data_IF_401979777211
#
_entry.id   IF_401979777211
#
_cell.length_a   1.000
_cell.length_b   1.000
_cell.length_c   1.000
_cell.angle_alpha   90.00
_cell.angle_beta   90.00
_cell.angle_gamma   90.00
#
_symmetry.space_group_name_H-M   'P 1'
#
loop_
_entity.id
_entity.type
_entity.pdbx_description
1 polymer ?
#
# COMPACT_ATOMS: atom_id res chain seq x y z
N UNK A 1 -13.36 -22.72 -9.96
CA UNK A 1 -14.21 -21.28 -10.28
C UNK A 1 -14.08 -20.87 -11.20
N UNK A 2 -14.79 -20.75 -12.42
CA UNK A 2 -15.04 -19.96 -13.87
C UNK A 2 -14.82 -18.52 -13.75
N UNK A 3 -13.59 -18.33 -14.63
CA UNK A 3 -13.02 -17.02 -14.41
C UNK A 3 -13.16 -16.13 -16.26
N UNK A 4 -13.29 -14.75 -16.29
CA UNK A 4 -13.57 -14.35 -17.34
C UNK A 4 -12.34 -13.47 -17.53
N UNK A 5 -11.69 -14.07 -18.06
CA UNK A 5 -10.12 -12.99 -18.83
C UNK A 5 -9.65 -13.05 -20.19
N UNK A 6 -9.63 -12.05 -20.82
CA UNK A 6 -9.07 -12.18 -21.95
C UNK A 6 -7.57 -12.49 -22.19
N UNK A 7 -6.34 -12.34 -22.36
CA UNK A 7 -5.26 -12.99 -21.72
C UNK A 7 -4.86 -12.79 -20.14
N UNK A 8 -4.27 -13.15 -19.66
CA UNK A 8 -4.17 -13.36 -18.45
C UNK A 8 -2.53 -12.66 -18.07
N UNK A 9 -1.74 -12.30 -18.97
CA UNK A 9 -0.60 -11.73 -19.02
C UNK A 9 -0.91 -9.88 -19.27
N UNK A 10 -1.95 -9.89 -19.65
CA UNK A 10 -2.71 -8.54 -19.93
C UNK A 10 -3.68 -8.44 -18.85
N UNK A 11 -4.13 -8.61 -18.34
CA UNK A 11 -4.76 -8.42 -17.42
C UNK A 11 -4.73 -7.39 -16.53
N UNK A 12 -3.77 -7.19 -15.79
CA UNK A 12 -3.51 -5.30 -15.19
C UNK A 12 -3.66 -4.34 -15.92
N UNK A 13 -3.12 -4.60 -17.14
CA UNK A 13 -3.34 -3.18 -17.85
C UNK A 13 -4.36 -3.72 -18.37
N UNK A 14 -5.45 -3.98 -18.85
CA UNK A 14 -7.21 -3.90 -19.41
C UNK A 14 -7.55 -3.68 -17.79
N UNK A 15 -7.18 -3.95 -16.99
CA UNK A 15 -8.15 -3.96 -15.50
C UNK A 15 -7.94 -2.39 -15.22
N UNK A 16 -6.53 -2.03 -15.11
CA UNK A 16 -6.52 -0.21 -15.28
C UNK A 16 -6.96 0.61 -16.77
N UNK A 17 -7.02 0.47 -17.36
CA UNK A 17 -7.53 1.01 -18.46
C UNK A 17 -9.18 0.64 -18.19
N UNK A 18 -9.93 -0.44 -17.59
CA UNK A 18 -11.26 -0.43 -17.16
C UNK A 18 -11.14 0.54 -16.40
N UNK A 19 -10.40 0.52 -15.44
CA UNK A 19 -10.54 1.42 -14.10
C UNK A 19 -11.05 3.04 -14.49
N UNK A 20 -9.65 3.43 -15.32
CA UNK A 20 -9.77 4.64 -15.75
C UNK A 20 -10.88 5.11 -16.86
N UNK A 21 -11.69 4.60 -17.71
CA UNK A 21 -12.24 4.80 -18.90
C UNK A 21 -13.77 5.06 -17.50
N UNK A 22 -14.03 3.76 -16.40
CA UNK A 22 -15.17 3.97 -15.30
C UNK A 22 -14.96 5.31 -14.40
N UNK A 23 -13.27 5.91 -14.12
CA UNK A 23 -13.26 6.62 -13.15
C UNK A 23 -12.88 7.92 -13.50
N UNK A 24 -12.69 8.35 -14.73
CA UNK A 24 -12.49 9.54 -15.72
C UNK A 24 -12.40 11.10 -14.70
N UNK A 25 -13.53 10.97 -14.17
CA UNK A 25 -13.76 12.23 -13.14
C UNK A 25 -13.04 12.38 -12.22
N UNK A 26 -11.95 11.17 -11.67
CA UNK A 26 -11.45 11.03 -10.94
C UNK A 26 -9.90 11.08 -11.02
N UNK A 27 -9.66 10.30 -11.90
CA UNK A 27 -8.37 9.87 -12.32
C UNK A 27 -8.13 10.34 -14.76
N UNK A 28 -6.95 10.46 -14.40
CA UNK A 28 -6.20 10.35 -15.90
C UNK A 28 -4.99 9.21 -15.83
N UNK A 29 -4.67 8.77 -16.88
CA UNK A 29 -3.77 8.15 -17.40
C UNK A 29 -2.45 8.39 -17.35
N UNK A 30 -1.53 8.00 -16.57
CA UNK A 30 -0.16 8.31 -16.67
C UNK A 30 0.69 7.16 -17.10
N UNK A 31 2.06 7.06 -17.51
CA UNK A 31 2.68 6.06 -17.83
C UNK A 31 2.67 5.34 -16.70
N UNK A 32 2.63 3.89 -16.17
CA UNK A 32 2.50 3.18 -14.56
C UNK A 32 1.63 3.11 -14.13
N UNK A 33 0.57 4.32 -14.47
CA UNK A 33 -0.65 4.48 -13.44
C UNK A 33 -1.82 5.56 -13.51
N UNK A 34 -1.57 6.07 -12.97
CA UNK A 34 -2.50 7.14 -12.85
C UNK A 34 -2.08 8.51 -11.84
N UNK A 35 -2.65 9.79 -12.24
CA UNK A 35 -3.07 11.01 -11.22
C UNK A 35 -4.30 11.37 -11.57
N UNK A 36 -4.22 12.30 -10.21
CA UNK A 36 -5.75 12.67 -10.24
C UNK A 36 -6.46 14.05 -11.06
N UNK A 37 -7.68 13.33 -11.77
CA UNK A 37 -8.11 14.59 -12.57
C UNK A 37 -8.27 16.43 -12.50
N UNK A 38 -8.57 16.12 -11.05
CA UNK A 38 -8.84 17.35 -10.82
C UNK A 38 -7.12 17.94 -10.22
N UNK A 39 -7.23 19.38 -10.68
CA UNK A 39 -5.93 20.03 -11.20
C UNK A 39 -5.57 19.84 -8.84
N UNK A 40 -4.05 19.63 -8.44
CA UNK A 40 -3.54 19.66 -7.45
C UNK A 40 -3.31 20.81 -7.92
N UNK A 41 -2.93 21.78 -6.38
CA UNK A 41 -2.93 22.60 -5.81
C UNK A 41 -1.02 23.18 -6.30
N UNK A 42 -0.82 24.21 -6.65
CA UNK A 42 0.57 24.95 -7.13
C UNK A 42 0.88 25.00 -5.59
N UNK A 43 2.28 24.32 -5.08
CA UNK A 43 2.72 24.76 -4.03
C UNK A 43 2.33 23.83 -2.85
N UNK A 44 1.28 22.67 -3.46
CA UNK A 44 1.54 21.25 -2.35
C UNK A 44 2.26 20.47 -2.55
N UNK A 45 2.60 20.07 -1.42
CA UNK A 45 3.12 18.84 -1.30
C UNK A 45 2.01 17.17 -1.69
N UNK A 46 3.04 16.94 -2.84
CA UNK A 46 2.23 15.67 -3.74
C UNK A 46 2.72 14.03 -3.19
N UNK A 47 1.44 13.48 -2.50
CA UNK A 47 1.67 11.94 -2.67
C UNK A 47 0.84 11.53 -3.37
N UNK A 48 2.16 10.17 -3.39
CA UNK A 48 1.97 9.30 -4.46
C UNK A 48 2.00 7.58 -3.83
N UNK A 49 1.04 7.00 -3.89
CA UNK A 49 1.25 5.08 -3.86
C UNK A 49 1.19 4.84 -4.55
N UNK A 50 1.73 3.69 -4.35
CA UNK A 50 1.95 2.71 -5.21
C UNK A 50 2.79 1.13 -4.82
N UNK A 51 2.71 0.15 -5.57
CA UNK A 51 2.71 -1.38 -5.60
C UNK A 51 2.52 -2.03 -6.62
N UNK A 52 2.30 -3.31 -6.44
CA UNK A 52 1.53 -4.69 -7.49
C UNK A 52 -0.05 -3.99 -7.38
N UNK A 53 -0.57 -4.20 -8.42
CA UNK A 53 -2.29 -4.60 -8.75
C UNK A 53 -2.96 -5.68 -8.27
N UNK A 54 -3.72 -5.90 -7.86
CA UNK A 54 -4.27 -6.72 -6.77
C UNK A 54 -4.88 -6.43 -5.63
N UNK A 55 -4.42 -5.50 -4.97
CA UNK A 55 -4.60 -5.22 -3.52
C UNK A 55 -6.26 -4.06 -3.73
N UNK A 56 -6.82 -4.27 -4.89
CA UNK A 56 -8.07 -3.40 -4.92
C UNK A 56 -8.73 -2.69 -3.24
N UNK A 57 -9.19 -1.45 -3.36
CA UNK A 57 -8.99 -0.67 -4.27
C UNK A 57 -8.07 0.00 -4.50
N UNK A 58 -6.69 -0.53 -3.51
CA UNK A 58 -5.35 0.07 -3.66
C UNK A 58 -4.75 -0.35 -4.82
N UNK A 59 -4.17 0.64 -5.53
CA UNK A 59 -3.85 2.04 -5.36
C UNK A 59 -4.05 2.91 -5.70
N UNK A 60 -4.83 2.49 -7.32
CA UNK A 60 -5.68 3.43 -7.70
C UNK A 60 -7.15 4.01 -7.49
N UNK A 61 -7.66 3.01 -6.64
CA UNK A 61 -8.75 3.80 -6.28
C UNK A 61 -8.85 4.21 -5.16
N UNK A 62 -7.82 5.15 -4.66
CA UNK A 62 -7.59 6.36 -3.75
C UNK A 62 -6.96 7.46 -4.10
N UNK A 63 -7.00 7.44 -5.35
CA UNK A 63 -6.75 8.74 -6.11
C UNK A 63 -7.65 9.55 -6.26
N UNK A 64 -7.91 11.03 -5.60
CA UNK A 64 -8.38 11.67 -5.80
C UNK A 64 -8.16 12.75 -4.25
N UNK A 65 -9.09 14.15 -4.89
CA UNK A 65 -9.08 15.02 -3.72
C UNK A 65 -9.17 14.69 -2.10
N UNK A 66 -8.25 14.97 -1.30
CA UNK A 66 -8.45 14.96 0.24
C UNK A 66 -7.37 13.23 0.31
N UNK A 67 -7.01 12.22 -0.15
CA UNK A 67 -6.36 11.16 -0.44
C UNK A 67 -4.88 11.35 -1.71
N UNK A 68 -4.54 10.47 -2.22
CA UNK A 68 -3.51 10.06 -3.19
C UNK A 68 -3.66 11.49 -4.57
N UNK A 69 -2.35 12.09 -4.77
CA UNK A 69 -2.48 12.82 -5.91
C UNK A 69 -2.17 12.12 -7.09
N UNK A 70 -1.72 10.76 -7.17
CA UNK A 70 -1.13 9.60 -7.83
C UNK A 70 -1.38 8.12 -7.44
N UNK A 71 -1.59 7.19 -8.51
CA UNK A 71 -0.54 5.77 -8.03
C UNK A 71 -0.21 5.34 -8.90
N UNK A 72 1.31 4.72 -8.41
CA UNK A 72 1.69 3.64 -9.76
C UNK A 72 1.32 2.40 -9.21
N UNK A 73 0.99 2.03 -10.72
CA UNK A 73 0.34 0.62 -10.55
C UNK A 73 1.58 -0.67 -11.36
N UNK A 74 1.52 -1.22 -10.60
CA UNK A 74 2.49 -2.60 -11.10
C UNK A 74 1.37 -3.87 -11.96
N UNK A 75 2.21 -5.11 -11.96
CA UNK A 75 1.79 -6.40 -11.94
C UNK A 75 1.01 -6.64 -10.54
N UNK A 76 0.22 -7.78 -11.26
CA UNK A 76 -0.24 -8.27 -10.03
C UNK A 76 0.67 -8.82 -9.64
N UNK A 77 0.38 -8.60 -8.16
CA UNK A 77 1.49 -8.64 -6.61
C UNK A 77 2.72 -8.40 -7.10
N UNK A 78 3.16 -7.32 -7.79
CA UNK A 78 4.55 -7.58 -8.44
C UNK A 78 4.75 -6.08 -8.47
N UNK A 79 6.36 -5.57 -7.86
CA UNK A 79 6.65 -4.06 -7.76
C UNK A 79 6.67 -3.21 -9.08
N UNK A 80 6.27 -2.05 -9.78
CA UNK A 80 6.53 -1.65 -10.95
C UNK A 80 8.08 -0.95 -11.17
N UNK A 81 8.23 -1.23 -11.66
CA UNK A 81 9.24 -0.46 -12.56
C UNK A 81 9.74 1.02 -12.05
N UNK A 82 11.28 1.14 -11.84
CA UNK A 82 11.43 2.65 -11.47
C UNK A 82 11.09 3.84 -12.18
N UNK A 83 11.09 3.09 -13.51
CA UNK A 83 10.56 4.48 -14.62
C UNK A 83 9.15 4.55 -14.19
N UNK A 84 8.19 3.32 -14.35
CA UNK A 84 7.01 3.87 -14.15
C UNK A 84 6.79 4.75 -12.65
N UNK A 85 7.30 4.24 -11.83
CA UNK A 85 7.23 5.28 -10.24
C UNK A 85 7.73 6.69 -10.82
N UNK A 86 8.86 6.66 -11.37
CA UNK A 86 9.40 8.34 -11.62
C UNK A 86 7.83 9.22 -12.64
N UNK A 87 7.22 8.24 -13.39
CA UNK A 87 6.54 9.41 -14.86
C UNK A 87 5.46 9.32 -13.68
N UNK A 88 5.13 8.93 -12.54
CA UNK A 88 3.65 9.01 -12.18
C UNK A 88 4.06 10.33 -10.95
N UNK A 89 5.01 10.13 -10.12
CA UNK A 89 5.87 10.83 -9.49
C UNK A 89 5.92 12.52 -10.27
N UNK A 90 7.01 12.39 -11.30
CA UNK A 90 6.91 13.49 -11.92
C UNK A 90 5.34 14.09 -12.09
N UNK A 91 4.87 13.48 -12.92
CA UNK A 91 3.45 14.23 -12.87
C UNK A 91 2.28 14.81 -11.82
N UNK A 92 2.74 13.74 -10.87
CA UNK A 92 1.87 14.44 -9.83
C UNK A 92 2.54 16.26 -9.06
N UNK A 93 3.67 16.07 -8.93
CA UNK A 93 4.73 17.48 -8.65
C UNK A 93 4.06 18.36 -8.61
N UNK A 94 3.82 19.77 -7.89
CA UNK A 94 3.23 21.10 -8.34
C UNK A 94 4.36 21.50 -7.15
N UNK A 95 5.52 21.78 -7.23
CA UNK A 95 6.34 22.49 -7.16
C UNK A 95 6.98 22.86 -5.37
N UNK A 96 6.43 21.78 -4.43
CA UNK A 96 6.56 21.76 -3.37
C UNK A 96 7.22 20.40 -2.72
N UNK A 97 7.35 19.76 -3.81
CA UNK A 97 8.14 18.29 -3.46
C UNK A 97 6.99 17.20 -3.67
N UNK A 98 7.49 15.70 -3.19
CA UNK A 98 6.77 14.80 -3.59
C UNK A 98 7.11 13.42 -2.96
N UNK A 99 6.16 13.21 -2.49
CA UNK A 99 6.35 11.84 -0.82
C UNK A 99 5.69 9.72 -1.92
N UNK A 100 6.83 9.63 -1.91
CA UNK A 100 6.37 8.02 -2.53
C UNK A 100 6.00 6.79 -1.61
N UNK A 101 4.92 6.64 -1.25
CA UNK A 101 4.07 5.74 -0.19
C UNK A 101 4.13 4.23 -0.56
N UNK A 102 4.47 3.37 0.42
CA UNK A 102 4.00 2.00 -0.15
C UNK A 102 4.62 1.25 1.27
N UNK A 103 4.06 0.14 1.09
CA UNK A 103 4.75 -1.15 2.24
C UNK A 103 5.67 -1.41 2.19
N UNK A 104 6.23 -1.98 3.02
CA UNK A 104 7.67 -2.30 3.03
C UNK A 104 8.16 -3.67 2.26
N UNK A 105 8.30 -3.46 0.78
CA UNK A 105 8.65 -5.17 0.47
C UNK A 105 9.78 -4.66 -0.60
N UNK A 106 10.67 -5.17 -0.60
CA UNK A 106 12.12 -5.41 -1.26
C UNK A 106 12.03 -4.51 -2.51
N UNK A 107 11.22 -5.02 -3.31
CA UNK A 107 11.02 -4.68 -4.94
C UNK A 107 10.65 -3.31 -4.49
N UNK A 108 9.41 -2.70 -4.47
CA UNK A 108 9.07 -1.26 -3.96
C UNK A 108 10.39 -0.17 -3.44
N UNK A 109 11.45 -1.08 -2.24
CA UNK A 109 11.85 0.01 -2.33
C UNK A 109 13.48 0.47 -2.56
N UNK A 110 13.61 -1.07 -3.68
CA UNK A 110 14.34 -0.56 -4.83
C UNK A 110 14.25 0.32 -5.64
N UNK A 111 12.63 -0.22 -6.57
CA UNK A 111 12.67 0.45 -8.05
C UNK A 111 11.86 1.82 -7.36
N UNK A 112 11.34 1.90 -6.03
CA UNK A 112 10.69 3.71 -6.08
C UNK A 112 11.73 4.66 -5.17
N UNK A 113 13.09 3.47 -4.84
CA UNK A 113 14.31 4.57 -4.24
C UNK A 113 15.00 4.99 -5.61
N UNK A 114 14.81 4.02 -6.62
CA UNK A 114 15.56 4.33 -8.09
C UNK A 114 14.88 5.75 -8.39
N UNK A 115 13.48 5.65 -8.37
CA UNK A 115 12.66 6.88 -8.60
C UNK A 115 12.68 8.10 -7.87
N UNK A 116 13.37 8.02 -6.60
CA UNK A 116 13.15 9.15 -6.09
C UNK A 116 14.63 9.98 -6.17
N UNK A 117 15.61 9.06 -6.57
CA UNK A 117 17.26 9.41 -6.66
C UNK A 117 17.11 10.25 -7.92
N UNK A 118 16.32 9.94 -8.91
CA UNK A 118 16.15 10.55 -10.14
C UNK A 118 15.76 11.45 -10.30
N UNK A 119 14.59 11.65 -9.33
CA UNK A 119 13.91 13.11 -9.12
C UNK A 119 14.44 14.77 -8.03
N UNK A 120 15.26 13.76 -7.39
CA UNK A 120 16.52 14.52 -6.96
C UNK A 120 17.62 15.13 -7.59
N UNK A 121 18.21 14.33 -8.44
CA UNK A 121 18.73 14.88 -9.99
C UNK A 121 18.57 15.93 -10.07
N UNK A 122 17.08 15.87 -10.14
CA UNK A 122 16.79 16.94 -11.17
C UNK A 122 16.43 18.13 -10.34
N UNK A 123 16.99 18.54 -8.99
CA UNK A 123 16.49 19.16 -8.22
C UNK A 123 14.76 19.44 -7.91
N UNK A 124 14.53 18.14 -7.47
CA UNK A 124 12.92 17.79 -7.00
C UNK A 124 13.26 17.50 -5.53
N UNK A 125 12.61 17.72 -4.22
CA UNK A 125 12.31 17.24 -3.21
C UNK A 125 11.41 16.12 -3.38
N UNK A 126 12.01 14.77 -2.92
CA UNK A 126 11.34 13.61 -3.33
C UNK A 126 12.05 12.93 -1.98
N UNK A 127 11.19 12.13 -1.30
CA UNK A 127 11.33 10.94 -0.37
C UNK A 127 10.24 9.59 -0.63
N UNK A 128 10.70 8.44 0.26
CA UNK A 128 9.84 7.53 0.55
C UNK A 128 8.97 7.52 1.86
N UNK A 129 7.97 7.00 1.80
CA UNK A 129 7.27 6.68 2.98
C UNK A 129 6.98 5.64 2.92
N UNK A 130 7.37 4.67 4.21
CA UNK A 130 7.69 3.34 4.17
C UNK A 130 6.65 2.87 5.38
N UNK A 131 5.31 1.82 5.20
CA UNK A 131 4.71 1.30 6.09
C UNK A 131 5.15 0.19 6.70
N UNK A 132 5.12 0.18 8.09
CA UNK A 132 5.66 -1.16 8.89
C UNK A 132 4.47 -1.46 9.96
N UNK A 133 3.47 -2.13 9.75
CA UNK A 133 2.70 -2.14 10.43
C UNK A 133 2.24 -3.63 10.59
N UNK A 134 2.81 -4.77 9.75
CA UNK A 134 2.11 -6.01 10.21
C UNK A 134 3.24 -6.61 11.58
N UNK A 135 2.80 -7.09 12.82
CA UNK A 135 3.18 -7.33 13.47
C UNK A 135 3.76 -8.46 13.79
N UNK A 136 2.75 -9.46 12.89
CA UNK A 136 3.43 -10.90 12.21
C UNK A 136 4.93 -10.90 11.49
N UNK A 137 5.34 -9.97 11.02
CA UNK A 137 6.17 -9.91 9.77
C UNK A 137 7.90 -9.36 10.95
N UNK A 138 7.43 -8.79 11.76
CA UNK A 138 9.02 -8.49 13.03
C UNK A 138 8.61 -8.19 14.21
N UNK A 139 9.87 -8.05 15.19
CA UNK A 139 9.38 -7.85 16.26
C UNK A 139 9.39 -6.19 17.06
N UNK A 140 9.33 -6.08 18.28
CA UNK A 140 8.73 -4.76 18.20
C UNK A 140 10.37 -3.71 18.29
N UNK A 141 11.48 -4.49 18.39
CA UNK A 141 12.64 -3.65 18.07
C UNK A 141 12.99 -3.76 17.27
N UNK A 142 12.25 -4.26 16.04
CA UNK A 142 12.84 -4.12 14.56
C UNK A 142 11.65 -3.84 13.68
N UNK A 143 10.98 -2.38 13.78
CA UNK A 143 9.56 -2.09 13.44
C UNK A 143 9.92 -2.37 11.85
N UNK A 144 11.54 -1.62 11.77
CA UNK A 144 11.79 -1.11 10.34
C UNK A 144 11.79 -2.32 9.65
N UNK A 145 11.58 -3.61 9.95
CA UNK A 145 12.06 -4.92 9.14
C UNK A 145 10.65 -5.52 9.06
N UNK A 146 9.18 -4.64 9.81
CA UNK A 146 7.99 -5.20 9.43
C UNK A 146 7.81 -5.31 8.11
N UNK A 147 6.42 -5.93 7.24
CA UNK A 147 5.62 -5.55 6.04
C UNK A 147 4.66 -4.42 6.49
N UNK A 148 4.24 -3.97 5.04
CA UNK A 148 3.21 -2.95 5.48
C UNK A 148 2.34 -3.32 4.29
N UNK A 149 0.74 -3.89 5.30
CA UNK A 149 -0.34 -4.09 4.98
C UNK A 149 -1.63 -3.33 4.96
N UNK A 150 -2.76 -3.83 5.93
CA UNK A 150 -3.63 -3.12 6.16
C UNK A 150 -3.78 -1.74 6.40
N UNK A 151 -2.57 -1.50 7.44
CA UNK A 151 -2.14 0.11 7.54
C UNK A 151 -1.83 1.10 6.87
N UNK A 152 -1.38 0.57 5.28
CA UNK A 152 -1.29 1.46 4.54
C UNK A 152 -2.82 1.94 4.27
N UNK A 153 -3.83 1.81 4.58
CA UNK A 153 -4.89 2.82 4.27
C UNK A 153 -5.24 4.20 5.11
N UNK A 154 -5.07 3.66 6.57
CA UNK A 154 -5.18 4.86 7.58
C UNK A 154 -4.08 5.98 7.78
N UNK A 155 -2.97 5.04 7.67
CA UNK A 155 -1.47 5.96 7.06
C UNK A 155 -1.01 6.62 6.32
N UNK A 156 -1.83 6.48 5.08
CA UNK A 156 -1.42 7.14 3.93
C UNK A 156 -2.61 7.77 3.76
N UNK A 157 -4.00 7.62 4.08
CA UNK A 157 -4.65 8.68 4.40
C UNK A 157 -4.87 9.73 5.64
N UNK A 158 -4.45 9.39 6.61
CA UNK A 158 -3.66 10.66 7.44
C UNK A 158 -2.75 11.58 6.90
N UNK A 159 -1.47 11.48 6.11
CA UNK A 159 -0.53 11.73 5.23
C UNK A 159 -1.28 12.67 4.15
N UNK A 160 -1.66 11.85 3.78
CA UNK A 160 -2.63 12.36 2.36
C UNK A 160 -3.50 14.03 3.09
N UNK A 161 -4.05 13.87 4.07
CA UNK A 161 -5.06 14.98 4.63
C UNK A 161 -4.16 16.10 5.43
N UNK A 162 -3.16 15.67 6.03
CA UNK A 162 -1.79 17.06 6.22
C UNK A 162 -1.31 17.44 5.00
N UNK A 163 -1.14 16.59 3.36
CA UNK A 163 -0.40 17.08 2.65
C UNK A 163 -1.55 18.22 1.89
N UNK A 164 -2.97 18.04 2.13
CA UNK A 164 -4.35 18.28 1.14
C UNK A 164 -4.73 19.79 1.94
N UNK A 165 -3.88 19.74 3.36
CA UNK A 165 -4.12 21.24 4.53
C UNK A 165 -2.92 21.99 4.35
N UNK A 166 -2.27 21.35 3.09
CA UNK A 166 -1.13 22.54 3.01
C UNK A 166 -0.07 22.92 3.54
N UNK A 167 0.46 21.56 4.68
CA UNK A 167 1.92 21.48 5.31
C UNK A 167 2.65 21.41 4.36
N UNK A 168 4.07 21.79 4.89
CA UNK A 168 4.71 21.59 4.16
C UNK A 168 5.94 20.16 4.04
N UNK A 169 6.65 19.89 3.31
CA UNK A 169 7.54 18.37 3.08
C UNK A 169 7.66 17.80 4.12
N UNK A 170 8.48 18.37 5.24
CA UNK A 170 9.23 17.66 5.86
C UNK A 170 7.48 17.19 7.43
N UNK A 171 7.31 18.49 7.22
CA UNK A 171 5.74 18.22 8.43
C UNK A 171 5.12 17.39 8.11
N UNK A 172 4.76 16.65 6.52
CA UNK A 172 4.32 15.91 6.05
C UNK A 172 4.61 14.36 6.64
N UNK A 173 6.44 14.07 6.18
CA UNK A 173 6.86 13.24 6.67
C UNK A 173 6.51 12.77 8.05
N UNK A 174 6.80 13.85 9.33
CA UNK A 174 6.82 13.76 10.27
C UNK A 174 5.20 13.34 10.87
N UNK A 175 3.94 13.73 10.19
CA UNK A 175 2.54 12.99 10.17
C UNK A 175 2.78 11.91 9.77
N UNK A 176 3.18 11.20 9.00
CA UNK A 176 3.37 10.28 8.47
C UNK A 176 4.59 9.00 9.49
N UNK A 177 5.29 9.59 9.82
CA UNK A 177 6.43 9.10 11.13
C UNK A 177 5.30 8.61 12.15
N UNK A 178 4.81 9.57 12.44
CA UNK A 178 3.54 9.57 13.36
C UNK A 178 3.11 8.64 13.88
N UNK A 179 2.09 8.50 12.36
CA UNK A 179 1.11 7.82 12.03
C UNK A 179 1.30 6.27 12.14
N UNK A 180 2.96 6.09 11.03
CA UNK A 180 3.26 4.54 10.72
C UNK A 180 3.50 4.52 12.70
N UNK A 181 3.83 4.97 13.30
CA UNK A 181 4.42 4.35 14.24
C UNK A 181 3.59 3.97 15.56
N UNK A 182 2.10 4.33 14.93
CA UNK A 182 1.25 4.02 15.75
C UNK A 182 -0.22 3.34 15.45
N UNK A 183 0.52 2.37 13.94
CA UNK A 183 -0.92 1.53 13.24
C UNK A 183 0.02 0.35 13.59
N UNK A 184 -1.14 -0.34 13.83
CA UNK A 184 -0.84 -1.89 13.88
C UNK A 184 -1.81 -2.75 13.25
N UNK A 185 -1.71 -4.10 12.03
CA UNK A 185 -2.15 -4.90 12.02
C UNK A 185 -1.77 -6.46 11.84
N UNK A 186 -2.98 -7.08 11.97
CA UNK A 186 -2.82 -8.27 12.40
C UNK A 186 -3.78 -9.67 11.45
N UNK A 187 -3.32 -10.08 10.52
CA UNK A 187 -4.21 -10.59 10.04
C UNK A 187 -4.09 -12.48 9.93
N UNK A 188 -5.53 -13.05 9.49
CA UNK A 188 -5.43 -14.73 9.52
C UNK A 188 -5.94 -14.66 7.75
N UNK A 189 -5.84 -15.59 7.15
CA UNK A 189 -5.96 -16.24 6.41
C UNK A 189 -6.54 -17.62 5.99
N UNK A 190 -7.86 -17.69 5.45
CA UNK A 190 -8.75 -18.93 5.36
C UNK A 190 -8.11 -19.50 4.15
N UNK A 191 -7.43 -19.09 3.02
CA UNK A 191 -7.50 -19.89 1.64
C UNK A 191 -6.42 -18.72 1.31
N UNK A 192 -5.50 -19.62 0.21
CA UNK A 192 -5.10 -18.49 -0.80
C UNK A 192 -5.70 -18.19 -1.82
N UNK A 193 -5.45 -16.96 -2.55
CA UNK A 193 -5.29 -16.47 -3.86
C UNK A 193 -4.84 -17.32 -5.12
N UNK A 194 -5.36 -17.21 -6.25
CA UNK A 194 -5.33 -17.30 -7.42
C UNK A 194 -5.00 -16.52 -8.43
N UNK A 195 -3.79 -15.76 -8.90
CA UNK A 195 -3.38 -15.26 -10.08
C UNK A 195 -4.64 -15.46 -11.44
N UNK A 196 -4.48 -14.64 -12.11
CA UNK A 196 -5.21 -14.81 -13.64
C UNK A 196 -4.14 -15.55 -14.18
N UNK A 197 -5.17 -16.70 -14.59
CA UNK A 197 -4.20 -18.00 -15.75
C UNK A 197 -3.08 -18.82 -14.59
N UNK A 198 -3.75 -18.99 -13.26
CA UNK A 198 -2.86 -20.10 -12.84
C UNK A 198 -3.98 -20.76 -12.55
N UNK A 199 -3.00 -22.05 -12.21
CA UNK A 199 -3.67 -23.76 -12.22
C UNK A 199 -4.30 -23.67 -10.44
N UNK A 200 -3.50 -22.86 -10.05
CA UNK A 200 -3.86 -22.93 -8.45
C UNK A 200 -3.50 -21.81 -7.58
N UNK A 201 -3.56 -21.71 -6.13
CA UNK A 201 -3.59 -20.65 -5.27
C UNK A 201 -1.88 -20.47 -4.78
N UNK A 202 -1.50 -18.94 -4.60
CA UNK A 202 -0.10 -18.97 -4.00
C UNK A 202 -0.11 -19.69 -3.36
N UNK A 203 -0.68 -19.63 -2.22
CA UNK A 203 -0.26 -20.82 -0.95
C UNK A 203 -1.79 -21.61 -0.68
N UNK A 204 -1.74 -22.86 0.29
CA UNK A 204 -2.62 -23.73 0.80
C UNK A 204 -3.52 -23.13 1.76
N UNK A 205 -4.32 -23.31 2.89
CA UNK A 205 -4.78 -23.28 4.06
C UNK A 205 -5.56 -24.38 4.04
N UNK A 206 -5.29 -25.35 5.00
CA UNK A 206 -6.37 -26.99 5.27
C UNK A 206 -7.32 -26.66 5.33
N UNK A 207 -8.34 -27.35 5.48
CA UNK A 207 -10.07 -27.00 5.08
C UNK A 207 -9.79 -27.34 6.93
N UNK A 208 -10.86 -26.28 7.55
CA UNK A 208 -11.54 -26.12 9.06
C UNK A 208 -10.05 -25.77 9.57
N UNK A 209 -8.81 -25.10 9.11
CA UNK A 209 -7.90 -24.40 9.50
C UNK A 209 -7.81 -22.96 9.15
N UNK A 210 -6.90 -22.28 9.88
CA UNK A 210 -6.29 -20.75 9.49
C UNK A 210 -4.92 -20.56 9.77
N UNK A 211 -4.77 -20.13 9.02
CA UNK A 211 -3.39 -19.00 9.21
C UNK A 211 -2.96 -17.95 9.56
N UNK A 212 -2.16 -18.16 10.93
CA UNK A 212 -2.13 -16.52 11.34
C UNK A 212 -0.96 -15.91 11.80
N UNK A 213 -0.96 -14.93 10.77
CA UNK A 213 -0.09 -13.64 10.14
C UNK A 213 0.79 -13.62 9.35
N UNK A 214 -0.12 -14.81 7.78
CA UNK A 214 0.24 -14.97 6.82
C UNK A 214 0.35 -13.40 6.05
N UNK A 215 1.42 -13.24 5.40
CA UNK A 215 1.46 -12.15 4.45
C UNK A 215 0.45 -12.32 3.10
N UNK A 216 -0.05 -10.95 2.27
CA UNK A 216 -0.61 -10.67 1.48
C UNK A 216 -0.47 -11.27 0.06
N UNK A 217 1.09 -11.75 0.25
CA UNK A 217 0.88 -12.76 -0.74
C UNK A 217 1.66 -14.11 -0.73
N UNK A 218 1.19 -14.64 0.59
CA UNK A 218 1.42 -15.88 1.03
C UNK A 218 3.21 -16.04 1.65
N UNK A 219 3.51 -15.05 2.14
CA UNK A 219 4.69 -14.85 3.19
C UNK A 219 4.35 -16.08 4.53
N UNK A 220 5.38 -16.92 4.65
CA UNK A 220 5.25 -16.89 6.00
C UNK A 220 4.43 -16.51 7.07
N UNK A 221 3.11 -17.22 7.69
CA UNK A 221 2.72 -16.64 9.35
C UNK A 221 3.90 -16.78 10.53
N UNK A 222 2.93 -16.64 11.41
CA UNK A 222 3.33 -16.97 12.67
C UNK A 222 2.97 -18.26 13.32
N UNK A 223 1.67 -18.75 13.09
CA UNK A 223 1.04 -20.35 13.14
C UNK A 223 -0.15 -20.82 12.21
N UNK A 224 -0.07 -21.71 12.13
CA UNK A 224 -1.65 -22.36 11.67
C UNK A 224 -2.63 -23.56 12.95
N UNK A 225 -3.77 -23.02 13.05
CA UNK A 225 -4.29 -23.76 14.02
C UNK A 225 -6.09 -24.31 13.42
N UNK A 226 -6.47 -24.87 14.11
CA UNK A 226 -8.30 -24.93 13.96
C UNK A 226 -8.75 -24.10 13.72
N UNK A 227 -9.70 -23.58 13.14
CA UNK A 227 -10.73 -22.81 12.79
C UNK A 227 -11.44 -22.70 13.67
N UNK A 228 -11.07 -21.48 14.74
CA UNK A 228 -11.55 -20.89 15.37
C UNK A 228 -13.82 -20.40 15.07
N UNK A 229 -14.06 -19.99 16.35
CA UNK A 229 -15.50 -19.37 16.06
C UNK A 229 -15.38 -18.09 15.78
N UNK A 230 -16.07 -17.18 15.52
CA UNK A 230 -15.67 -15.62 14.80
C UNK A 230 -15.39 -14.81 15.86
N UNK A 231 -15.79 -15.16 17.37
CA UNK A 231 -15.82 -14.30 18.52
C UNK A 231 -14.17 -14.83 19.09
N UNK A 232 -13.95 -15.71 18.53
CA UNK A 232 -12.41 -16.49 19.28
C UNK A 232 -11.40 -15.79 18.69
N UNK A 233 -11.80 -15.69 16.83
CA UNK A 233 -10.58 -15.37 15.33
C UNK A 233 -10.67 -13.77 16.36
N UNK A 234 -11.70 -13.42 16.28
CA UNK A 234 -11.69 -11.99 16.54
C UNK A 234 -11.08 -11.57 17.88
N UNK A 235 -11.05 -11.92 18.98
CA UNK A 235 -10.43 -12.27 20.43
C UNK A 235 -8.69 -12.01 19.97
N UNK A 236 -8.49 -13.62 19.27
CA UNK A 236 -6.92 -13.65 18.93
C UNK A 236 -6.23 -12.25 18.52
N UNK A 237 -7.26 -11.73 17.46
CA UNK A 237 -6.82 -10.53 16.49
C UNK A 237 -6.09 -9.40 17.52
N UNK A 238 -7.04 -9.11 18.02
CA UNK A 238 -7.02 -7.93 18.80
C UNK A 238 -6.22 -8.21 20.74
N UNK A 239 -6.25 -9.46 20.93
CA UNK A 239 -5.01 -9.69 21.94
C UNK A 239 -3.51 -9.51 21.70
N UNK A 240 -3.54 -10.24 20.04
CA UNK A 240 -2.32 -9.76 19.64
C UNK A 240 -2.02 -8.21 19.53
N UNK A 241 -2.67 -7.23 18.88
CA UNK A 241 -2.27 -5.89 18.49
C UNK A 241 -2.14 -5.16 19.81
N UNK A 242 -3.20 -5.82 21.19
CA UNK A 242 -3.15 -4.68 22.38
C UNK A 242 -2.02 -5.51 22.68
N UNK A 243 -1.28 -6.70 22.46
CA UNK A 243 0.40 -7.10 23.07
C UNK A 243 0.94 -6.43 22.49
N UNK A 244 1.16 -6.04 21.28
CA UNK A 244 2.20 -4.95 20.46
C UNK A 244 2.16 -3.49 20.38
N UNK A 245 0.90 -2.91 21.35
CA UNK A 245 0.39 -2.03 21.65
C UNK A 245 1.82 -1.10 22.35
N UNK A 246 2.28 0.52 21.75
CA UNK A 246 3.63 1.11 22.38
C UNK A 246 2.99 1.06 23.58
N UNK A 247 4.19 1.00 24.93
CA UNK A 247 4.05 1.40 26.09
C UNK A 247 3.51 2.62 26.93
N UNK A 248 3.66 3.79 25.44
CA UNK A 248 3.37 5.06 25.64
C UNK A 248 1.90 5.55 25.30
N UNK A 249 1.67 4.75 24.68
CA UNK A 249 -0.18 4.75 23.89
C UNK A 249 -0.70 4.64 25.40
N UNK A 250 -1.63 5.96 25.30
CA UNK A 250 -2.52 6.17 26.36
C UNK A 250 -3.82 5.42 25.55
N UNK A 251 -4.54 4.97 27.36
CA UNK A 251 -5.93 4.18 27.28
C UNK A 251 -7.23 4.68 26.81
N UNK A 252 -7.13 5.31 25.31
CA UNK A 252 -7.98 6.27 24.87
C UNK A 252 -8.25 5.05 23.71
N UNK A 253 -9.33 4.32 23.94
CA UNK A 253 -9.89 3.99 22.36
C UNK A 253 -10.95 4.56 22.21
#
# INVERSE_FOLDING_TARGET
>A
MTRLVNDPSDFPAEALKGFIAANKRYVKPVYGGVVRSTATPEGKVAVVYGGGSGHYPAFAGWVGHGFADGAVCGNIFSSPSGAQAYSVLKAAHRGAGVLMGFGNYAGDVLHFGQAIERLRAEGIDADTLVVTDDIASGSKDELEKRRGIAGDFPVFKITSAAAEAGLGFEEVKRIFAKANAATRSFGVAFAGCTLPGATGPLFTVPDARMGIGLGIHGEPGVDETGLGRADEVARTLVEGLLADRPAEAGDRC
#
